data_IF_991443141297
#
_entry.id   IF_991443141297
#
_cell.length_a   1.000
_cell.length_b   1.000
_cell.length_c   1.000
_cell.angle_alpha   90.00
_cell.angle_beta   90.00
_cell.angle_gamma   90.00
#
_symmetry.space_group_name_H-M   'P 1'
#
loop_
_entity.id
_entity.type
_entity.pdbx_description
1 polymer ?
#
# COMPACT_ATOMS: atom_id res chain seq x y z
N UNK A 1 -14.52 20.78 -0.84
CA UNK A 1 -16.01 19.91 -0.61
C UNK A 1 -16.31 19.20 0.36
N UNK A 2 -15.14 18.66 1.35
CA UNK A 2 -15.92 17.65 1.71
C UNK A 2 -16.18 18.28 3.51
N UNK A 3 -15.76 19.16 3.67
CA UNK A 3 -16.41 19.96 4.77
C UNK A 3 -17.95 20.10 4.95
N UNK A 4 -18.71 19.89 4.09
CA UNK A 4 -20.22 19.23 4.16
C UNK A 4 -20.40 18.45 4.74
N UNK A 5 -19.95 17.35 4.05
CA UNK A 5 -20.48 15.72 3.92
C UNK A 5 -20.61 15.68 5.53
N UNK A 6 -19.74 15.53 6.25
CA UNK A 6 -20.18 15.37 7.87
C UNK A 6 -20.78 16.09 8.23
N UNK A 7 -21.23 17.17 8.33
CA UNK A 7 -22.32 17.97 8.61
C UNK A 7 -23.61 17.17 8.43
N UNK A 8 -23.90 16.85 6.64
CA UNK A 8 -24.71 16.31 6.40
C UNK A 8 -25.28 15.62 6.91
N UNK A 9 -24.12 13.91 7.28
CA UNK A 9 -24.44 12.60 7.96
C UNK A 9 -25.03 13.30 9.24
N UNK A 10 -24.54 14.31 10.10
CA UNK A 10 -25.05 14.45 10.97
C UNK A 10 -26.13 15.41 11.55
N UNK A 11 -27.11 15.58 10.28
CA UNK A 11 -28.11 16.56 10.50
C UNK A 11 -28.90 15.36 10.07
N UNK A 12 -28.31 14.26 9.04
CA UNK A 12 -29.21 13.03 8.97
C UNK A 12 -29.28 12.22 10.08
N UNK A 13 -29.05 11.90 10.37
CA UNK A 13 -28.63 11.34 11.97
C UNK A 13 -29.58 11.82 12.93
N UNK A 14 -29.54 13.34 13.08
CA UNK A 14 -30.40 13.83 14.35
C UNK A 14 -31.91 13.58 13.87
N UNK A 15 -32.37 13.61 12.46
CA UNK A 15 -33.46 13.51 11.79
C UNK A 15 -34.00 11.93 12.09
N UNK A 16 -33.29 10.98 12.31
CA UNK A 16 -33.29 9.78 12.45
C UNK A 16 -33.64 9.16 14.06
N UNK A 17 -32.59 10.07 15.12
CA UNK A 17 -33.41 9.95 16.19
C UNK A 17 -34.12 10.80 16.49
N UNK A 18 -35.00 12.18 15.99
CA UNK A 18 -35.95 12.34 16.36
C UNK A 18 -36.98 11.85 15.85
N UNK A 19 -37.17 10.75 14.55
CA UNK A 19 -38.37 10.18 14.13
C UNK A 19 -38.56 8.83 14.84
N UNK A 20 -37.39 7.69 15.26
CA UNK A 20 -37.28 6.54 16.02
C UNK A 20 -37.49 6.47 17.15
N UNK A 21 -37.38 7.83 17.85
CA UNK A 21 -36.94 8.08 19.73
C UNK A 21 -36.20 7.12 20.36
N UNK A 22 -35.25 6.54 19.61
CA UNK A 22 -34.45 5.52 19.69
C UNK A 22 -32.41 6.66 19.21
N UNK A 23 -31.85 6.68 20.74
CA UNK A 23 -30.59 7.26 20.42
C UNK A 23 -29.50 6.04 20.17
N UNK A 24 -29.54 5.87 19.01
CA UNK A 24 -27.95 5.05 18.62
C UNK A 24 -26.34 5.54 19.00
N UNK A 25 -25.95 5.74 19.95
CA UNK A 25 -24.70 5.63 20.55
C UNK A 25 -23.31 5.44 19.07
N UNK A 26 -23.74 4.53 18.32
CA UNK A 26 -22.56 4.33 17.36
C UNK A 26 -23.01 4.76 15.96
N UNK A 27 -23.83 6.00 15.87
CA UNK A 27 -24.48 6.35 14.49
C UNK A 27 -23.32 7.43 14.28
N UNK A 28 -22.64 6.99 12.66
CA UNK A 28 -22.01 7.50 11.73
C UNK A 28 -20.62 6.94 11.91
N UNK A 29 -20.35 6.51 12.98
CA UNK A 29 -18.65 5.39 13.23
C UNK A 29 -18.33 4.00 12.73
N UNK A 30 -18.25 3.88 11.97
CA UNK A 30 -17.93 2.22 11.85
C UNK A 30 -16.12 2.36 11.70
N UNK A 31 -15.58 1.53 12.38
CA UNK A 31 -13.77 2.28 12.31
C UNK A 31 -13.34 1.03 11.22
N UNK A 32 -14.43 0.10 11.49
CA UNK A 32 -13.38 -1.23 10.26
C UNK A 32 -14.13 -0.25 8.76
N UNK A 33 -14.82 0.00 8.72
CA UNK A 33 -15.04 0.50 7.18
C UNK A 33 -14.32 2.35 6.81
N UNK A 34 -14.37 3.10 8.07
CA UNK A 34 -13.31 4.05 7.38
C UNK A 34 -11.72 3.49 7.56
N UNK A 35 -11.27 2.31 8.29
CA UNK A 35 -9.79 1.35 8.17
C UNK A 35 -9.72 1.51 7.14
N UNK A 36 -10.59 0.06 6.37
CA UNK A 36 -10.49 -0.14 4.87
C UNK A 36 -10.01 1.15 3.77
N UNK A 37 -11.32 2.13 3.77
CA UNK A 37 -11.24 3.78 3.07
C UNK A 37 -9.33 3.97 3.45
N UNK A 38 -9.22 3.99 4.60
CA UNK A 38 -7.88 5.44 4.43
C UNK A 38 -6.83 4.14 4.35
N UNK A 39 -6.88 2.95 4.25
CA UNK A 39 -5.69 2.35 3.96
C UNK A 39 -5.59 1.92 2.07
N UNK A 40 -6.92 2.15 1.77
CA UNK A 40 -6.87 2.28 0.37
C UNK A 40 -5.91 3.21 -0.24
N UNK A 41 -6.98 4.95 0.57
CA UNK A 41 -6.32 6.32 0.33
C UNK A 41 -4.65 6.19 0.56
N UNK A 42 -4.32 5.70 1.50
CA UNK A 42 -3.08 6.00 1.72
C UNK A 42 -2.19 4.98 0.54
N UNK A 43 -2.62 3.54 0.31
CA UNK A 43 -1.84 2.73 -0.52
C UNK A 43 -2.12 3.70 -2.01
N UNK A 44 -3.29 4.43 -2.33
CA UNK A 44 -2.95 5.57 -3.65
C UNK A 44 -2.09 6.64 -3.34
N UNK A 45 -2.37 7.23 -2.06
CA UNK A 45 -1.05 8.16 -1.96
C UNK A 45 0.16 7.43 -2.33
N UNK A 46 0.62 6.55 -1.58
CA UNK A 46 1.87 6.23 -1.76
C UNK A 46 2.39 5.97 -3.44
N UNK A 47 0.99 5.17 -4.29
CA UNK A 47 1.33 4.70 -5.83
C UNK A 47 1.47 6.25 -6.30
N UNK A 48 1.00 7.04 -6.25
CA UNK A 48 1.09 8.18 -6.60
C UNK A 48 2.91 9.00 -6.37
N UNK A 49 2.88 8.86 -5.22
CA UNK A 49 4.66 9.32 -4.74
C UNK A 49 5.88 8.58 -5.48
N UNK A 50 5.58 7.28 -5.72
CA UNK A 50 6.31 6.25 -6.25
C UNK A 50 6.24 6.58 -7.56
N UNK A 51 5.00 6.98 -8.29
CA UNK A 51 5.18 7.28 -9.74
C UNK A 51 6.12 8.32 -9.80
N UNK A 52 5.44 9.57 -9.48
CA UNK A 52 6.41 10.84 -9.66
C UNK A 52 7.77 10.69 -9.32
N UNK A 53 8.09 10.51 -8.01
CA UNK A 53 9.68 9.93 -7.53
C UNK A 53 10.23 9.03 -8.57
N UNK A 54 9.40 7.98 -9.15
CA UNK A 54 10.05 6.99 -10.17
C UNK A 54 10.33 7.73 -11.56
N UNK A 55 9.16 8.40 -11.53
CA UNK A 55 9.48 9.48 -13.40
C UNK A 55 10.59 10.28 -13.12
N UNK A 56 10.94 11.04 -12.26
CA UNK A 56 11.96 12.04 -12.10
C UNK A 56 13.15 11.46 -11.50
N UNK A 57 13.53 10.34 -11.21
CA UNK A 57 14.46 9.30 -10.83
C UNK A 57 15.39 8.81 -12.78
N UNK A 58 14.04 8.51 -13.09
CA UNK A 58 14.19 7.89 -14.60
C UNK A 58 14.19 9.61 -15.61
N UNK A 59 14.20 10.03 -15.42
CA UNK A 59 14.09 11.33 -16.12
C UNK A 59 16.08 12.10 -15.66
N UNK A 60 16.28 11.91 -14.74
CA UNK A 60 17.52 12.60 -13.85
C UNK A 60 18.85 11.62 -14.54
N UNK A 61 18.35 10.03 -14.88
CA UNK A 61 18.77 9.20 -15.19
C UNK A 61 19.68 9.10 -16.46
N UNK A 62 20.71 9.30 -16.87
CA UNK A 62 21.31 9.20 -18.11
C UNK A 62 20.87 8.04 -19.28
N UNK A 63 20.66 7.06 -18.61
CA UNK A 63 20.78 6.27 -19.66
C UNK A 63 19.36 5.19 -19.56
N UNK A 64 18.69 4.64 -20.31
CA UNK A 64 17.73 3.82 -20.35
C UNK A 64 17.60 2.59 -20.07
N UNK A 65 18.63 2.21 -19.69
CA UNK A 65 18.98 0.25 -19.01
C UNK A 65 18.31 0.99 -17.38
N UNK A 66 17.87 0.00 -17.12
CA UNK A 66 17.43 -0.35 -15.26
C UNK A 66 16.69 1.18 -14.62
N UNK A 67 15.81 1.53 -15.83
CA UNK A 67 14.18 2.63 -15.53
C UNK A 67 13.34 1.77 -14.84
N UNK A 68 13.06 2.35 -13.54
CA UNK A 68 11.91 2.06 -12.76
C UNK A 68 10.87 1.91 -12.96
N UNK A 69 9.87 0.35 -13.34
CA UNK A 69 8.79 0.84 -13.81
C UNK A 69 7.48 0.40 -12.37
N UNK A 70 6.71 0.55 -12.65
CA UNK A 70 5.76 0.77 -11.53
C UNK A 70 4.68 0.45 -12.24
N UNK A 71 3.73 -0.83 -11.38
CA UNK A 71 2.64 -1.70 -12.25
C UNK A 71 1.58 -1.86 -10.93
N UNK A 72 0.23 -1.31 -11.40
CA UNK A 72 -0.88 -2.07 -10.52
C UNK A 72 -0.98 -3.65 -10.30
N UNK A 73 -1.44 -4.25 -9.53
CA UNK A 73 -2.03 -5.74 -9.12
C UNK A 73 -3.31 -5.42 -9.46
N UNK A 74 -3.48 -6.50 -10.38
CA UNK A 74 -4.81 -6.68 -11.04
C UNK A 74 -5.72 -7.46 -9.51
N UNK A 75 -6.94 -7.30 -9.61
CA UNK A 75 -8.10 -7.69 -8.51
C UNK A 75 -7.63 -7.18 -7.31
N UNK A 76 -6.88 -5.86 -7.40
CA UNK A 76 -7.09 -5.37 -5.97
C UNK A 76 -7.36 -3.88 -5.85
N UNK A 77 -7.38 -3.58 -4.70
CA UNK A 77 -8.13 -1.88 -5.03
C UNK A 77 -6.56 -0.90 -5.13
N UNK A 78 -5.79 -1.08 -4.62
CA UNK A 78 -4.96 -0.09 -4.57
C UNK A 78 -3.31 -0.76 -4.71
N UNK A 79 -3.04 -1.75 -4.96
CA UNK A 79 -1.72 -2.53 -4.63
C UNK A 79 -1.30 -2.02 -5.43
N UNK A 80 0.33 -2.51 -5.56
CA UNK A 80 1.52 -1.65 -6.71
C UNK A 80 2.57 -2.40 -6.14
N UNK A 81 3.57 -2.24 -7.38
CA UNK A 81 4.71 -2.50 -7.52
C UNK A 81 5.74 -2.21 -8.33
N UNK A 82 6.53 -2.08 -7.59
CA UNK A 82 7.54 -1.18 -8.67
C UNK A 82 8.89 -2.45 -8.74
N UNK A 83 9.46 -2.18 -9.85
CA UNK A 83 10.35 -3.21 -10.81
C UNK A 83 11.19 -2.78 -11.47
N UNK A 84 12.80 -3.08 -11.11
CA UNK A 84 13.46 -3.00 -11.70
C UNK A 84 14.70 -3.81 -11.97
N UNK A 85 15.70 -4.33 -13.10
CA UNK A 85 16.69 -5.01 -12.93
C UNK A 85 16.05 -7.03 -12.64
N UNK A 86 15.21 -7.18 -12.49
CA UNK A 86 14.92 -8.40 -12.03
C UNK A 86 14.40 -8.30 -10.10
N UNK A 87 14.48 -6.82 -9.66
CA UNK A 87 13.95 -6.87 -8.64
C UNK A 87 12.37 -6.25 -8.36
N UNK A 88 11.53 -6.80 -7.26
CA UNK A 88 10.56 -6.22 -7.33
C UNK A 88 10.64 -5.37 -6.04
N UNK A 89 9.89 -4.67 -5.65
CA UNK A 89 9.03 -4.21 -4.25
C UNK A 89 7.37 -4.18 -4.46
N UNK A 90 7.14 -4.67 -3.48
CA UNK A 90 5.20 -4.58 -3.60
C UNK A 90 5.04 -3.71 -2.59
N UNK A 91 3.57 -3.53 -2.76
CA UNK A 91 3.49 -2.41 -1.63
C UNK A 91 1.88 -2.91 -1.45
N UNK A 92 1.40 -3.83 -0.64
CA UNK A 92 -0.15 -4.48 -0.72
C UNK A 92 -1.05 -4.10 0.57
N UNK A 93 -2.49 -4.08 0.66
CA UNK A 93 -3.02 -4.23 1.72
C UNK A 93 -3.08 -5.69 2.23
N UNK A 94 -2.95 -5.70 3.46
CA UNK A 94 -2.59 -7.02 4.17
C UNK A 94 -4.10 -7.05 4.64
N UNK A 95 -3.95 -6.05 5.74
CA UNK A 95 -5.55 -6.21 6.29
C UNK A 95 -6.01 -4.64 5.99
N UNK A 96 -6.84 -4.32 6.83
CA UNK A 96 -7.76 -3.16 7.15
C UNK A 96 -6.75 -2.42 8.51
N UNK A 97 -6.24 -1.22 7.76
CA UNK A 97 -5.17 -0.70 8.81
C UNK A 97 -3.82 -1.14 8.66
N UNK A 98 -3.38 -2.19 7.79
CA UNK A 98 -2.13 -2.95 7.46
C UNK A 98 -1.49 -2.71 5.90
N UNK A 99 -0.69 -2.32 6.02
CA UNK A 99 -0.03 -2.41 4.37
C UNK A 99 1.55 -3.17 4.81
N UNK A 100 1.59 -4.53 3.77
CA UNK A 100 2.35 -5.02 3.70
C UNK A 100 3.88 -4.44 2.73
N UNK A 101 4.87 -4.28 3.20
CA UNK A 101 5.80 -3.97 2.09
C UNK A 101 6.75 -5.15 1.89
N UNK A 102 7.18 -5.82 0.86
CA UNK A 102 7.69 -6.85 0.38
C UNK A 102 8.91 -6.83 -0.63
N UNK A 103 9.70 -7.14 -0.71
CA UNK A 103 11.15 -7.07 -1.57
C UNK A 103 11.26 -8.58 -2.11
N UNK A 104 11.25 -8.99 -3.30
CA UNK A 104 11.95 -10.29 -4.56
C UNK A 104 12.54 -9.75 -5.58
N UNK A 105 13.85 -10.53 -5.39
CA UNK A 105 14.34 -11.11 -6.62
C UNK A 105 14.37 -11.90 -7.25
N UNK A 106 13.94 -11.94 -8.81
CA UNK A 106 13.74 -13.03 -9.66
C UNK A 106 15.21 -12.79 -10.25
N UNK A 107 16.12 -13.95 -9.83
CA UNK A 107 17.41 -14.29 -10.66
C UNK A 107 17.20 -15.51 -11.74
N UNK A 108 17.68 -15.15 -12.66
CA UNK A 108 18.09 -16.06 -13.51
C UNK A 108 18.63 -17.40 -13.27
N UNK A 109 17.75 -18.40 -12.80
CA UNK A 109 17.67 -19.88 -12.06
C UNK A 109 16.94 -20.44 -13.15
N UNK A 110 16.85 -19.99 -14.36
CA UNK A 110 15.71 -21.16 -15.45
C UNK A 110 16.54 -22.07 -15.95
N UNK A 111 17.02 -23.31 -15.66
CA UNK A 111 16.73 -24.45 -16.22
C UNK A 111 15.94 -25.14 -15.56
N UNK A 112 14.73 -25.11 -16.36
CA UNK A 112 13.62 -26.51 -15.96
C UNK A 112 13.83 -28.09 -16.28
N UNK A 113 14.23 -28.38 -15.34
CA UNK A 113 13.99 -29.91 -15.06
C UNK A 113 12.86 -30.28 -15.69
N UNK A 114 12.59 -31.05 -16.93
CA UNK A 114 11.70 -31.58 -17.38
C UNK A 114 10.97 -32.80 -16.67
N UNK A 115 9.07 -32.24 -15.82
CA UNK A 115 8.49 -32.91 -15.21
C UNK A 115 7.83 -32.95 -13.96
N UNK A 116 7.30 -31.59 -14.24
CA UNK A 116 6.74 -30.86 -13.14
C UNK A 116 5.35 -29.95 -13.86
N UNK A 117 4.22 -30.51 -14.09
CA UNK A 117 3.64 -30.18 -14.82
C UNK A 117 2.50 -29.07 -13.71
N UNK A 118 2.73 -27.91 -13.48
CA UNK A 118 2.43 -26.57 -12.98
C UNK A 118 1.37 -25.95 -13.66
N UNK A 119 0.00 -26.46 -13.67
CA UNK A 119 -0.94 -25.94 -13.66
C UNK A 119 -1.70 -25.27 -12.54
N UNK A 120 -0.91 -24.41 -11.72
CA UNK A 120 -1.63 -23.65 -11.23
C UNK A 120 -1.19 -22.14 -10.97
N UNK A 121 -2.39 -21.04 -11.01
CA UNK A 121 -2.48 -19.93 -11.36
C UNK A 121 -2.34 -19.26 -9.97
N UNK A 122 -1.40 -19.32 -8.76
CA UNK A 122 -1.10 -19.08 -7.80
C UNK A 122 -0.27 -19.75 -7.15
N UNK A 123 0.59 -18.93 -6.33
CA UNK A 123 1.47 -19.62 -5.44
C UNK A 123 2.58 -19.71 -5.86
N UNK A 124 3.82 -18.88 -5.65
CA UNK A 124 5.19 -19.25 -5.12
C UNK A 124 6.04 -20.17 -5.40
N UNK A 125 6.95 -20.62 -5.96
CA UNK A 125 8.49 -21.15 -5.62
C UNK A 125 9.14 -21.48 -7.26
N UNK A 126 10.70 -20.72 -6.75
CA UNK A 126 11.15 -21.31 -6.01
C UNK A 126 13.05 -20.09 -6.40
N UNK A 127 13.05 -19.77 -4.95
CA UNK A 127 14.67 -19.54 -4.85
C UNK A 127 14.69 -17.65 -4.90
N UNK A 128 13.49 -16.77 -4.83
CA UNK A 128 14.07 -15.36 -4.22
C UNK A 128 14.29 -15.04 -2.78
N UNK A 129 15.51 -14.66 -2.50
CA UNK A 129 16.12 -14.12 -1.29
C UNK A 129 15.00 -13.08 -0.94
N UNK A 130 13.94 -13.90 -0.02
CA UNK A 130 12.30 -12.78 0.29
C UNK A 130 13.19 -12.31 1.51
N UNK A 131 13.46 -10.75 1.63
CA UNK A 131 13.85 -9.88 2.61
C UNK A 131 12.41 -9.61 3.31
N UNK A 132 12.95 -9.51 5.00
CA UNK A 132 11.78 -9.36 5.62
C UNK A 132 10.47 -8.60 5.25
N UNK A 133 9.37 -9.12 5.54
CA UNK A 133 7.95 -8.32 5.46
C UNK A 133 8.07 -7.24 6.39
N UNK A 134 8.57 -5.78 6.22
CA UNK A 134 7.72 -4.67 6.56
C UNK A 134 5.97 -4.20 6.67
N UNK A 135 5.61 -4.27 7.95
CA UNK A 135 4.16 -3.80 8.33
C UNK A 135 4.45 -2.97 8.85
N UNK A 136 3.75 -1.83 7.88
CA UNK A 136 2.79 -0.61 8.46
C UNK A 136 1.00 -0.37 8.60
N UNK A 137 1.36 0.28 10.04
CA UNK A 137 0.07 -0.15 10.57
C UNK A 137 -0.64 1.44 10.77
N UNK A 138 -1.93 1.29 10.63
CA UNK A 138 -3.01 2.05 11.33
C UNK A 138 -3.30 2.30 12.85
N UNK A 139 -2.98 3.06 13.30
CA UNK A 139 -3.69 3.15 14.58
C UNK A 139 -4.57 4.92 14.94
N UNK A 140 -5.46 4.67 15.84
CA UNK A 140 -6.52 5.39 16.23
C UNK A 140 -5.35 6.75 17.30
N UNK A 141 -5.44 7.91 17.09
CA UNK A 141 -5.34 9.08 17.69
C UNK A 141 -6.03 9.72 18.41
N UNK A 142 -6.22 10.84 18.60
CA UNK A 142 -7.38 11.66 19.56
C UNK A 142 -8.39 11.94 18.34
N UNK A 143 -9.35 12.16 18.63
CA UNK A 143 -10.29 12.30 18.24
C UNK A 143 -10.84 12.24 16.80
N UNK A 144 -10.46 10.65 16.77
CA UNK A 144 -10.94 9.31 15.27
C UNK A 144 -9.87 9.93 14.63
N UNK A 145 -8.95 10.32 14.55
CA UNK A 145 -7.78 10.61 13.53
C UNK A 145 -7.03 9.47 13.33
N UNK A 146 -6.90 9.26 11.81
CA UNK A 146 -6.41 7.73 12.29
C UNK A 146 -4.59 8.05 11.50
N UNK A 147 -3.56 7.63 12.22
CA UNK A 147 -2.29 7.75 12.01
C UNK A 147 -1.37 6.53 11.50
N UNK A 148 -0.46 6.45 10.83
CA UNK A 148 0.46 5.08 9.76
C UNK A 148 1.62 5.54 11.22
N UNK A 149 2.17 3.95 11.10
CA UNK A 149 2.96 3.90 12.13
C UNK A 149 3.81 2.52 11.67
N UNK A 150 4.84 2.42 11.65
CA UNK A 150 6.30 1.49 11.59
C UNK A 150 6.96 1.31 12.60
N UNK A 151 7.06 0.19 13.39
CA UNK A 151 7.87 -0.20 14.83
C UNK A 151 7.41 0.59 15.99
N UNK A 152 6.32 0.97 15.63
CA UNK A 152 5.64 1.94 16.51
C UNK A 152 5.86 3.56 17.07
N UNK A 153 6.61 3.72 15.51
CA UNK A 153 6.95 5.79 15.47
C UNK A 153 5.67 6.01 14.27
N UNK A 154 5.78 7.05 14.35
CA UNK A 154 4.94 7.79 13.57
C UNK A 154 5.59 8.15 11.57
N UNK A 155 4.68 7.92 10.97
CA UNK A 155 5.58 7.91 9.35
C UNK A 155 4.65 8.80 8.54
N UNK A 156 5.49 9.36 7.96
CA UNK A 156 5.12 10.63 7.40
C UNK A 156 5.51 9.71 5.94
N UNK A 157 4.71 10.28 5.16
CA UNK A 157 4.40 9.97 3.34
C UNK A 157 5.98 9.87 2.95
N UNK A 158 6.08 11.11 2.81
CA UNK A 158 7.43 11.41 2.28
C UNK A 158 8.56 10.49 2.46
N UNK A 159 8.80 10.52 3.96
CA UNK A 159 9.87 9.96 4.29
C UNK A 159 10.02 8.71 3.96
N UNK A 160 9.07 8.02 4.07
CA UNK A 160 8.60 6.57 3.58
C UNK A 160 9.16 5.90 2.78
N UNK A 161 8.51 7.16 1.89
CA UNK A 161 8.84 6.90 -0.02
C UNK A 161 10.07 7.37 -0.53
N UNK A 162 10.94 7.83 0.45
CA UNK A 162 12.50 8.14 0.27
C UNK A 162 13.40 7.10 0.68
N UNK A 163 12.90 6.79 2.06
CA UNK A 163 13.69 5.47 2.71
C UNK A 163 13.36 3.99 1.68
N UNK A 164 12.17 3.72 0.97
CA UNK A 164 12.01 2.33 0.43
C UNK A 164 12.82 2.62 -1.03
N UNK A 165 12.45 3.98 -1.30
CA UNK A 165 12.69 4.16 -2.93
C UNK A 165 14.48 4.21 -2.80
N UNK A 166 14.62 4.68 -1.42
CA UNK A 166 16.33 4.59 -1.48
C UNK A 166 17.30 3.16 -1.76
N UNK A 167 16.00 1.96 -0.49
CA UNK A 167 16.21 0.79 -0.59
C UNK A 167 16.26 0.23 -1.68
N UNK A 168 15.23 0.21 -2.37
CA UNK A 168 14.97 -0.13 -3.58
C UNK A 168 16.04 0.10 -4.88
N UNK A 169 16.82 0.98 -5.13
CA UNK A 169 17.64 1.69 -6.27
C UNK A 169 18.77 0.89 -5.44
N UNK A 170 19.34 0.83 -4.62
CA UNK A 170 20.74 0.09 -3.92
C UNK A 170 20.28 -1.49 -4.40
N UNK A 171 19.47 -1.91 -3.75
CA UNK A 171 18.85 -3.64 -4.07
C UNK A 171 18.96 -3.74 -5.34
N UNK A 172 18.24 -2.91 -6.26
CA UNK A 172 18.18 -3.51 -7.71
C UNK A 172 19.27 -3.00 -8.56
N UNK A 173 20.26 -2.42 -7.97
CA UNK A 173 21.74 -1.85 -8.65
C UNK A 173 22.69 -3.12 -8.40
N UNK A 174 22.28 -3.80 -7.26
CA UNK A 174 23.70 -5.26 -6.94
C UNK A 174 22.99 -6.06 -8.36
#
# INVERSE_FOLDING_TARGET
MEKISWIKDLVKAEQQMEESGLVDMSFGFDPERVLVTETIQFLLALKTEFVDSSSTFNELKPSALGRIKIYGIAKTHADFMLFRNGFKMIFAMKAPGQISVRFNFIGTNYIPTPGTSNNDMGSSNANANVMEENIVEARWAAFEELVWMYKGQNVKLEFMVRHYMTQFIRESSK
#
